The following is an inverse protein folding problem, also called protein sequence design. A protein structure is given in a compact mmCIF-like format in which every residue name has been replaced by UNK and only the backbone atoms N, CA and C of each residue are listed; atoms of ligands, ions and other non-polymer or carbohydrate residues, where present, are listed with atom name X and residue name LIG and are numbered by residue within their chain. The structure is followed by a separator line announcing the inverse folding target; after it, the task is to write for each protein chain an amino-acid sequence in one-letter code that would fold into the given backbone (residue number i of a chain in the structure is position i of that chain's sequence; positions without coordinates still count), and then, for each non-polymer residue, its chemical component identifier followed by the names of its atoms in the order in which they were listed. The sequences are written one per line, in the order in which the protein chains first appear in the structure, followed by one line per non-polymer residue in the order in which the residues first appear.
data_IF_260888527713
#
_entry.id   IF_260888527713
#
_cell.length_a   1.000
_cell.length_b   1.000
_cell.length_c   1.000
_cell.angle_alpha   90.00
_cell.angle_beta   90.00
_cell.angle_gamma   90.00
#
_symmetry.space_group_name_H-M   'P 1'
#
loop_
_entity.id
_entity.type
_entity.pdbx_description
1 polymer ?
#
# COMPACT_ATOMS: atom_id res chain seq x y z
N UNK A 1 -5.31 -27.03 14.26
CA UNK A 1 -5.26 -25.39 14.74
C UNK A 1 -5.91 -24.41 14.25
N UNK A 2 -6.79 -23.81 14.38
CA UNK A 2 -7.55 -22.97 13.65
C UNK A 2 -6.83 -21.89 13.29
N UNK A 3 -7.34 -20.88 12.33
CA UNK A 3 -6.41 -20.05 11.67
C UNK A 3 -7.14 -18.57 10.92
N UNK A 4 -6.90 -17.55 10.93
CA UNK A 4 -7.47 -16.47 10.95
C UNK A 4 -7.08 -15.89 9.65
N UNK A 5 -7.37 -15.77 8.35
CA UNK A 5 -7.11 -15.08 7.18
C UNK A 5 -8.05 -13.49 7.55
N UNK A 6 -6.75 -13.01 7.75
CA UNK A 6 -6.95 -11.43 7.05
C UNK A 6 -7.02 -10.78 6.21
N UNK A 7 -8.65 -9.95 5.16
CA UNK A 7 -8.12 -9.63 4.06
C UNK A 7 -7.73 -7.91 4.56
N UNK A 8 -7.20 -7.63 3.52
CA UNK A 8 -6.72 -6.26 3.77
C UNK A 8 -6.85 -5.37 1.85
N UNK A 9 -7.54 -4.41 2.02
CA UNK A 9 -7.83 -3.32 1.06
C UNK A 9 -8.42 -2.45 0.70
N UNK A 10 -8.47 -1.81 -0.10
CA UNK A 10 -9.40 -0.42 -0.19
C UNK A 10 -10.87 -1.19 -0.81
N UNK A 11 -12.27 -0.35 -0.60
CA UNK A 11 -13.25 -1.14 -1.26
C UNK A 11 -12.88 -1.36 -2.56
N UNK A 12 -14.32 -2.10 -3.24
CA UNK A 12 -13.93 -2.55 -5.10
C UNK A 12 -12.44 -3.41 -4.97
N UNK A 13 -12.11 -3.70 -4.22
CA UNK A 13 -10.34 -4.34 -4.53
C UNK A 13 -10.49 -5.58 -4.83
N UNK A 14 -12.10 -6.07 -4.44
CA UNK A 14 -12.48 -7.55 -4.78
C UNK A 14 -12.39 -8.45 -3.34
N UNK A 15 -12.08 -8.22 -1.86
CA UNK A 15 -11.96 -8.63 -0.95
C UNK A 15 -13.15 -9.80 -0.51
N UNK A 16 -13.98 -9.20 -0.89
CA UNK A 16 -15.14 -10.33 -0.96
C UNK A 16 -15.67 -11.26 -1.72
N UNK A 17 -15.08 -11.24 -2.97
CA UNK A 17 -15.05 -11.74 -4.05
C UNK A 17 -13.74 -13.16 -3.94
N UNK A 18 -12.75 -12.69 -3.22
CA UNK A 18 -11.62 -13.32 -2.94
C UNK A 18 -12.14 -14.22 -1.46
N UNK A 19 -13.09 -13.56 -0.41
CA UNK A 19 -13.34 -14.30 0.55
C UNK A 19 -13.92 -15.62 0.46
N UNK A 20 -14.73 -15.70 -0.59
CA UNK A 20 -15.75 -16.75 -0.80
C UNK A 20 -14.52 -17.88 -1.34
N UNK A 21 -13.80 -17.67 -2.34
CA UNK A 21 -12.51 -18.86 -2.14
C UNK A 21 -11.95 -19.30 -1.05
N UNK A 22 -11.33 -18.13 -0.60
CA UNK A 22 -10.60 -18.54 0.72
C UNK A 22 -11.29 -19.36 1.59
N UNK A 23 -12.69 -19.11 1.96
CA UNK A 23 -13.48 -19.80 2.84
C UNK A 23 -13.86 -21.28 2.39
N UNK A 24 -13.91 -21.88 1.21
CA UNK A 24 -13.83 -22.77 0.39
C UNK A 24 -12.75 -23.69 0.93
N UNK A 25 -11.81 -22.92 0.70
CA UNK A 25 -10.50 -23.77 0.75
C UNK A 25 -9.84 -24.09 2.00
N UNK A 26 -10.36 -23.30 2.84
CA UNK A 26 -9.57 -22.98 4.51
C UNK A 26 -11.15 -23.57 5.05
N UNK A 27 -11.53 -24.11 4.95
CA UNK A 27 -12.94 -24.32 5.56
C UNK A 27 -13.47 -23.77 6.45
N UNK A 28 -13.35 -22.39 6.16
CA UNK A 28 -13.83 -21.11 7.28
C UNK A 28 -15.00 -20.75 6.86
N UNK A 29 -15.38 -19.86 8.23
CA UNK A 29 -16.64 -18.86 8.28
C UNK A 29 -16.19 -17.58 7.86
N UNK A 30 -16.79 -17.16 7.07
CA UNK A 30 -16.93 -15.50 6.23
C UNK A 30 -17.55 -14.33 7.32
N UNK A 31 -16.78 -13.48 8.40
CA UNK A 31 -16.73 -12.88 8.95
C UNK A 31 -16.45 -11.29 8.60
N UNK A 32 -18.08 -11.15 7.46
CA UNK A 32 -17.66 -9.68 7.20
C UNK A 32 -18.28 -8.87 8.01
N UNK A 33 -17.67 -7.50 7.90
CA UNK A 33 -18.01 -6.31 8.54
C UNK A 33 -18.94 -5.53 8.33
N UNK A 34 -19.20 -5.68 6.39
CA UNK A 34 -20.63 -4.58 5.83
C UNK A 34 -21.12 -5.89 5.89
N UNK A 35 -21.90 -6.85 5.71
CA UNK A 35 -22.55 -7.44 6.21
C UNK A 35 -23.44 -7.48 7.87
N UNK A 36 -22.39 -7.71 8.38
CA UNK A 36 -22.26 -7.36 9.90
C UNK A 36 -23.47 -5.61 10.40
N UNK A 37 -22.91 -5.06 9.27
CA UNK A 37 -23.50 -3.16 9.61
C UNK A 37 -24.96 -3.25 8.90
N UNK A 38 -24.96 -4.48 7.69
CA UNK A 38 -26.26 -4.61 7.30
C UNK A 38 -27.38 -4.81 8.04
N UNK A 39 -27.23 -6.19 9.02
CA UNK A 39 -27.41 -6.49 9.76
C UNK A 39 -27.88 -5.67 11.15
N UNK A 40 -27.15 -5.08 11.40
CA UNK A 40 -26.84 -4.36 13.04
C UNK A 40 -27.85 -2.68 12.46
N UNK A 41 -28.30 -1.81 11.50
CA UNK A 41 -28.52 -1.41 11.10
C UNK A 41 -29.21 -0.51 9.91
N UNK A 42 -29.46 -2.19 9.01
CA UNK A 42 -29.79 -2.09 7.77
C UNK A 42 -29.64 -0.79 6.36
N UNK A 43 -30.44 -0.15 6.28
CA UNK A 43 -29.76 0.97 4.95
C UNK A 43 -29.49 2.58 5.97
N UNK A 44 -29.80 2.26 6.89
CA UNK A 44 -29.51 2.97 8.12
C UNK A 44 -28.55 3.85 8.39
N UNK A 45 -27.67 3.69 7.72
CA UNK A 45 -25.95 3.52 7.82
C UNK A 45 -25.38 5.69 8.03
N UNK A 46 -26.39 5.95 8.66
CA UNK A 46 -25.65 7.25 9.21
C UNK A 46 -25.42 7.10 10.72
N UNK A 47 -24.20 6.92 10.86
CA UNK A 47 -22.65 7.45 11.68
C UNK A 47 -22.52 6.81 12.96
N UNK A 48 -21.14 6.29 13.65
CA UNK A 48 -20.81 6.30 15.20
C UNK A 48 -20.57 4.88 15.47
N UNK A 49 -21.41 4.02 14.98
CA UNK A 49 -21.32 2.45 15.48
C UNK A 49 -20.19 1.49 14.90
N UNK A 50 -19.11 1.89 14.29
CA UNK A 50 -17.91 1.20 13.73
C UNK A 50 -17.61 0.22 14.96
N UNK A 51 -17.48 0.69 15.81
CA UNK A 51 -16.78 -0.02 17.73
C UNK A 51 -17.78 -1.61 17.59
N UNK A 52 -19.11 -0.89 17.49
CA UNK A 52 -20.23 -2.07 17.73
C UNK A 52 -20.16 -3.49 16.32
N UNK A 53 -19.74 -2.25 15.37
CA UNK A 53 -19.56 -3.86 14.20
C UNK A 53 -18.47 -4.62 14.32
N UNK A 54 -17.09 -3.88 14.99
CA UNK A 54 -15.95 -5.03 15.14
C UNK A 54 -16.20 -5.57 16.61
N UNK A 55 -16.45 -4.80 17.71
CA UNK A 55 -16.76 -5.94 18.41
C UNK A 55 -17.82 -7.08 18.58
N UNK A 56 -19.00 -7.31 17.45
CA UNK A 56 -19.54 -8.18 16.49
C UNK A 56 -18.94 -8.98 16.09
N UNK A 57 -17.89 -8.71 15.08
CA UNK A 57 -17.10 -9.38 14.16
C UNK A 57 -16.21 -9.72 15.10
N UNK A 58 -15.62 -9.64 16.21
CA UNK A 58 -14.77 -10.22 17.41
C UNK A 58 -15.97 -10.97 17.85
N UNK A 59 -16.79 -11.30 18.35
CA UNK A 59 -17.26 -11.94 18.94
C UNK A 59 -17.44 -13.35 17.84
N UNK A 60 -18.07 -12.92 16.87
CA UNK A 60 -17.81 -14.13 15.42
C UNK A 60 -17.20 -14.78 15.62
N UNK A 61 -15.30 -14.20 15.36
CA UNK A 61 -14.66 -14.79 15.36
C UNK A 61 -14.52 -15.65 16.10
N UNK A 62 -14.43 -15.30 17.48
CA UNK A 62 -13.91 -16.31 19.44
C UNK A 62 -15.40 -17.36 18.93
N UNK A 63 -16.47 -17.12 18.38
CA UNK A 63 -17.64 -18.29 18.43
C UNK A 63 -16.60 -19.51 17.59
N UNK A 64 -16.26 -18.96 16.48
CA UNK A 64 -15.65 -19.50 15.07
C UNK A 64 -14.59 -20.26 15.91
N UNK A 65 -13.35 -19.77 16.11
CA UNK A 65 -12.37 -20.30 16.85
C UNK A 65 -12.57 -21.66 17.94
N UNK A 66 -13.59 -20.87 18.47
CA UNK A 66 -13.88 -22.36 19.80
C UNK A 66 -14.94 -23.19 19.40
N UNK A 67 -15.40 -23.19 17.87
CA UNK A 67 -16.00 -24.24 17.47
C UNK A 67 -14.95 -24.98 16.36
N UNK A 68 -13.55 -24.66 16.30
CA UNK A 68 -12.33 -25.50 15.90
C UNK A 68 -12.43 -24.84 14.20
N UNK A 69 -13.36 -24.26 13.95
CA UNK A 69 -13.30 -23.45 12.63
C UNK A 69 -12.05 -22.29 12.21
N UNK A 70 -11.55 -22.20 10.89
CA UNK A 70 -10.93 -21.36 10.44
C UNK A 70 -11.61 -19.70 10.47
N UNK A 71 -11.29 -18.46 10.37
CA UNK A 71 -12.12 -17.61 10.04
C UNK A 71 -11.27 -16.80 8.96
N UNK A 72 -12.21 -16.38 7.90
CA UNK A 72 -11.67 -15.01 6.61
C UNK A 72 -12.73 -14.29 7.17
N UNK A 73 -11.96 -12.76 7.52
CA UNK A 73 -12.12 -11.28 8.36
C UNK A 73 -11.96 -10.68 6.98
N UNK A 74 -13.55 -10.45 6.55
CA UNK A 74 -13.29 -9.32 5.24
C UNK A 74 -13.82 -8.49 5.97
N UNK A 75 -12.96 -6.97 6.36
CA UNK A 75 -12.89 -6.28 6.25
C UNK A 75 -12.10 -5.02 5.48
N UNK A 76 -12.15 -3.83 5.45
CA UNK A 76 -10.79 -3.01 4.80
C UNK A 76 -9.17 -2.80 5.34
N UNK A 77 -9.34 -2.96 6.80
CA UNK A 77 -8.52 -3.24 7.27
C UNK A 77 -7.05 -2.44 6.92
N UNK A 78 -7.32 -0.93 6.41
CA UNK A 78 -6.53 0.11 6.15
C UNK A 78 -5.67 0.34 7.18
N UNK A 79 -5.93 0.66 8.21
CA UNK A 79 -5.02 0.79 9.34
C UNK A 79 -4.17 0.15 10.04
N UNK A 80 -3.21 0.02 10.19
CA UNK A 80 -1.87 -0.78 11.14
C UNK A 80 -2.22 -0.24 12.50
N UNK A 81 -2.62 0.39 12.99
CA UNK A 81 -2.97 0.37 14.52
C UNK A 81 -3.91 -0.45 14.86
N UNK A 82 -5.08 -0.43 13.95
CA UNK A 82 -6.06 -1.25 13.92
C UNK A 82 -5.89 -2.80 14.04
N UNK A 83 -4.77 -3.30 12.84
CA UNK A 83 -4.61 -4.63 12.71
C UNK A 83 -3.51 -4.84 13.97
N UNK A 84 -2.48 -4.41 14.44
CA UNK A 84 -1.84 -4.61 15.54
C UNK A 84 -2.76 -4.37 17.05
N UNK A 85 -4.02 -4.00 16.77
CA UNK A 85 -4.98 -4.08 18.02
C UNK A 85 -5.44 -5.35 17.40
N UNK A 86 -6.17 -5.91 16.39
CA UNK A 86 -6.43 -7.35 16.25
C UNK A 86 -5.55 -8.41 16.34
N UNK A 87 -4.47 -8.01 16.02
CA UNK A 87 -2.88 -9.10 16.38
C UNK A 87 -2.80 -9.19 17.83
N UNK A 88 -2.82 -7.96 18.97
CA UNK A 88 -2.93 -8.65 19.86
C UNK A 88 -3.99 -9.18 20.66
N UNK A 89 -5.18 -9.11 20.20
CA UNK A 89 -6.71 -10.00 20.95
C UNK A 89 -6.25 -11.30 20.49
N UNK A 90 -5.78 -11.56 19.18
CA UNK A 90 -5.74 -13.26 18.58
C UNK A 90 -4.15 -13.16 18.69
N UNK A 91 -3.40 -13.15 19.99
CA UNK A 91 -2.28 -13.24 19.76
C UNK A 91 -1.63 -14.70 19.63
N UNK A 92 -3.14 -15.58 20.30
CA UNK A 92 -2.57 -17.09 20.44
C UNK A 92 -2.99 -17.62 19.13
N UNK A 93 -3.55 -17.19 17.92
CA UNK A 93 -4.25 -17.78 17.01
C UNK A 93 -3.08 -17.29 15.68
N UNK A 94 -2.77 -18.41 15.02
CA UNK A 94 -1.97 -17.74 13.65
C UNK A 94 -3.31 -17.03 12.51
N UNK A 95 -1.90 -15.81 12.36
CA UNK A 95 -3.45 -15.38 11.35
C UNK A 95 -2.36 -14.67 9.92
N UNK A 96 -2.96 -15.11 8.95
CA UNK A 96 -2.01 -14.21 8.10
C UNK A 96 -2.87 -13.56 7.14
N UNK A 97 -2.21 -12.41 6.77
CA UNK A 97 -2.87 -11.38 5.55
C UNK A 97 -2.67 -11.84 4.26
N UNK A 98 -3.82 -11.30 3.90
CA UNK A 98 -4.70 -11.58 2.09
C UNK A 98 -4.37 -9.91 1.71
N UNK A 99 -3.56 -8.88 1.29
CA UNK A 99 -3.38 -7.79 0.60
C UNK A 99 -4.08 -7.83 -0.83
N UNK A 100 -5.28 -7.47 -1.21
CA UNK A 100 -5.78 -7.05 -2.11
C UNK A 100 -5.56 -6.08 -2.94
N UNK A 101 -4.41 -6.11 -4.17
CA UNK A 101 -3.88 -5.03 -5.19
C UNK A 101 -4.63 -5.28 -5.78
N UNK A 102 -5.22 -3.95 -6.26
CA UNK A 102 -5.83 -3.79 -7.21
C UNK A 102 -6.03 -2.31 -7.84
N UNK A 103 -5.92 -1.84 -9.19
CA UNK A 103 -5.71 -0.36 -9.78
C UNK A 103 -6.66 0.42 -8.65
N UNK A 104 -6.33 1.45 -8.63
CA UNK A 104 -7.63 2.05 -8.07
C UNK A 104 -9.00 2.60 -8.44
N UNK A 105 -8.55 2.59 -10.12
CA UNK A 105 -10.23 3.14 -10.94
C UNK A 105 -10.45 2.14 -11.06
N UNK A 106 -9.85 0.85 -11.47
CA UNK A 106 -10.68 -0.93 -11.08
C UNK A 106 -11.37 -0.72 -9.86
N UNK A 107 -11.23 -0.38 -8.65
CA UNK A 107 -11.62 -0.85 -7.65
C UNK A 107 -13.01 0.80 -7.48
N UNK A 108 -12.46 1.97 -7.92
CA UNK A 108 -13.21 3.08 -7.89
C UNK A 108 -14.63 2.46 -8.89
N UNK A 109 -14.22 2.12 -10.09
CA UNK A 109 -15.58 1.63 -10.94
C UNK A 109 -16.41 0.37 -10.53
N UNK A 110 -15.62 -0.48 -9.99
CA UNK A 110 -16.37 -1.59 -8.70
C UNK A 110 -17.02 -1.17 -7.77
N UNK A 111 -16.38 -0.29 -7.45
CA UNK A 111 -17.32 0.31 -6.05
C UNK A 111 -18.94 1.41 -6.40
N UNK A 112 -18.12 1.98 -7.59
CA UNK A 112 -19.86 3.25 -8.27
C UNK A 112 -20.69 1.89 -8.69
N UNK A 113 -20.34 0.23 -8.77
CA UNK A 113 -21.16 -0.41 -9.47
C UNK A 113 -22.09 -1.06 -8.99
N UNK A 114 -21.50 -0.69 -7.23
CA UNK A 114 -22.17 -1.38 -6.24
C UNK A 114 -24.03 -0.62 -6.25
N UNK A 115 -24.81 -1.74 -5.39
CA UNK A 115 -26.13 -1.00 -5.06
C UNK A 115 -25.99 0.21 -4.17
N UNK A 116 -25.03 0.07 -2.84
CA UNK A 116 -24.37 0.69 -2.32
C UNK A 116 -23.33 1.46 -2.67
N UNK A 117 -23.63 2.57 -3.46
CA UNK A 117 -22.49 3.57 -3.94
C UNK A 117 -21.32 3.92 -2.99
N UNK A 118 -20.44 3.58 -3.37
CA UNK A 118 -19.25 4.76 -2.48
C UNK A 118 -19.01 6.28 -3.24
N UNK A 119 -18.69 6.90 -2.15
CA UNK A 119 -18.65 8.49 -3.06
C UNK A 119 -16.44 8.05 -3.14
N UNK A 120 -16.00 9.12 -4.35
CA UNK A 120 -15.03 9.06 -4.52
C UNK A 120 -14.23 9.93 -3.55
N UNK A 121 -14.44 10.79 -2.68
CA UNK A 121 -13.73 11.20 -1.43
C UNK A 121 -13.64 10.30 -0.53
N UNK A 122 -14.26 9.57 -0.02
CA UNK A 122 -14.33 8.41 0.74
C UNK A 122 -13.57 6.83 -0.11
N UNK A 123 -13.51 6.93 -0.99
CA UNK A 123 -12.27 6.02 -1.41
C UNK A 123 -11.13 6.47 -1.48
N UNK A 124 -11.00 7.98 -2.19
CA UNK A 124 -9.53 8.48 -2.17
C UNK A 124 -9.36 8.35 -0.39
N UNK A 125 -10.04 8.69 0.22
CA UNK A 125 -9.52 8.34 1.79
C UNK A 125 -8.92 7.20 2.18
N UNK A 126 -9.77 6.16 1.69
CA UNK A 126 -9.15 4.87 2.13
C UNK A 126 -7.95 4.55 1.39
N UNK A 127 -8.22 5.30 0.23
CA UNK A 127 -6.34 4.65 -0.94
C UNK A 127 -5.31 5.58 0.51
N UNK A 128 -5.32 6.91 0.53
CA UNK A 128 -4.43 7.89 1.45
C UNK A 128 -4.28 7.26 2.67
N UNK A 129 -4.50 6.12 3.18
CA UNK A 129 -4.61 5.85 4.17
C UNK A 129 -4.53 3.87 4.43
N UNK A 130 -4.36 3.77 3.21
CA UNK A 130 -3.88 2.26 3.07
C UNK A 130 -2.44 1.91 3.71
N UNK A 131 -2.23 2.20 5.14
CA UNK A 131 -0.81 1.59 5.14
C UNK A 131 -0.45 -0.04 5.27
N UNK A 132 0.42 -0.25 3.99
CA UNK A 132 0.70 -1.44 3.75
C UNK A 132 1.12 -2.83 4.73
N UNK A 133 0.85 -3.57 4.96
CA UNK A 133 0.97 -4.78 6.23
C UNK A 133 1.67 -5.01 5.84
N UNK A 134 2.58 -5.15 6.94
CA UNK A 134 4.19 -5.97 7.16
C UNK A 134 4.23 -6.86 8.12
N UNK A 135 5.22 -8.08 7.79
CA UNK A 135 5.14 -9.19 8.48
C UNK A 135 4.99 -9.15 9.81
N UNK A 136 6.16 -8.48 10.68
CA UNK A 136 6.22 -7.79 11.65
C UNK A 136 5.28 -7.33 12.65
N UNK A 137 4.34 -6.69 11.83
CA UNK A 137 2.69 -6.49 12.50
C UNK A 137 2.68 -7.80 13.35
N UNK A 138 2.90 -9.00 13.44
CA UNK A 138 2.22 -10.11 14.16
C UNK A 138 1.63 -10.88 13.04
N UNK A 139 1.77 -10.88 11.64
CA UNK A 139 1.44 -12.31 10.91
C UNK A 139 2.05 -13.26 10.83
N UNK A 140 1.66 -14.10 10.39
CA UNK A 140 2.48 -15.30 10.26
C UNK A 140 2.75 -15.84 8.48
N UNK A 141 2.15 -14.77 7.86
CA UNK A 141 2.48 -14.82 6.41
C UNK A 141 1.47 -13.71 5.66
N UNK A 142 2.57 -12.95 4.58
CA UNK A 142 1.62 -12.00 3.80
C UNK A 142 1.16 -12.54 2.22
N UNK A 143 0.24 -12.55 1.57
CA UNK A 143 -0.42 -12.70 0.28
C UNK A 143 -0.21 -11.63 0.00
N UNK A 144 -0.11 -11.83 -2.03
CA UNK A 144 -0.36 -10.89 -2.36
C UNK A 144 -1.72 -10.89 -3.46
N UNK A 145 -2.46 -10.63 -3.34
CA UNK A 145 -4.10 -10.90 -3.71
C UNK A 145 -4.28 -10.30 -4.97
N UNK A 146 -3.55 -10.26 -6.22
CA UNK A 146 -3.20 -9.42 -7.36
C UNK A 146 -4.41 -9.23 -8.33
N UNK A 147 -4.87 -8.27 -8.40
CA UNK A 147 -5.86 -8.44 -9.59
C UNK A 147 -5.09 -7.81 -11.42
N UNK A 148 -5.26 -8.87 -12.34
CA UNK A 148 -4.81 -8.34 -13.14
C UNK A 148 -5.32 -7.40 -14.05
N UNK A 149 -4.02 -6.61 -14.59
CA UNK A 149 -4.80 -5.16 -15.29
C UNK A 149 -3.34 -5.09 -16.49
N UNK A 150 -3.08 -4.33 -17.08
CA UNK A 150 -2.13 -3.91 -18.08
C UNK A 150 -1.47 -2.84 -17.36
N UNK A 151 0.27 -2.87 -16.79
CA UNK A 151 0.77 -2.68 -16.49
C UNK A 151 2.07 -1.26 -17.13
N UNK A 152 1.55 -1.98 -18.69
CA UNK A 152 2.31 -1.40 -19.75
C UNK A 152 3.78 -1.04 -19.33
N UNK A 153 4.36 -2.16 -18.35
CA UNK A 153 5.83 -2.54 -18.56
C UNK A 153 6.78 -3.88 -18.72
N UNK A 154 7.65 -3.82 -19.47
CA UNK A 154 8.44 -5.03 -19.61
C UNK A 154 8.99 -5.39 -18.31
N UNK A 155 9.24 -6.34 -17.68
CA UNK A 155 10.67 -6.05 -16.90
C UNK A 155 11.55 -6.59 -16.83
N UNK A 156 12.11 -7.53 -18.61
CA UNK A 156 13.68 -7.26 -19.14
C UNK A 156 14.22 -6.09 -19.49
N UNK A 157 13.04 -5.79 -20.16
CA UNK A 157 13.35 -4.22 -20.79
C UNK A 157 13.52 -2.73 -19.88
N UNK A 158 13.32 -2.93 -18.89
CA UNK A 158 13.06 -2.00 -17.55
C UNK A 158 14.76 -2.23 -16.74
N UNK A 159 14.84 -3.37 -16.64
CA UNK A 159 15.70 -4.14 -15.95
C UNK A 159 17.27 -3.68 -16.79
N UNK A 160 17.27 -3.92 -18.14
CA UNK A 160 18.07 -3.61 -18.76
C UNK A 160 18.21 -1.97 -19.29
N UNK A 161 17.35 -1.40 -19.07
CA UNK A 161 17.27 0.18 -19.17
C UNK A 161 18.19 0.52 -18.33
N UNK A 162 17.41 0.00 -16.58
CA UNK A 162 17.96 0.54 -15.74
C UNK A 162 19.94 0.86 -15.54
N UNK A 163 19.54 -0.92 -15.88
CA UNK A 163 21.49 -1.06 -15.97
C UNK A 163 22.11 0.04 -17.18
N UNK A 164 22.03 0.27 -18.22
CA UNK A 164 22.53 1.15 -18.56
C UNK A 164 22.33 2.42 -18.82
N UNK A 165 22.13 2.44 -17.39
CA UNK A 165 22.38 3.99 -16.55
C UNK A 165 21.60 4.93 -18.09
N UNK A 166 20.19 5.01 -18.09
CA UNK A 166 19.72 5.97 -19.42
C UNK A 166 19.42 7.28 -18.64
N UNK A 167 19.44 8.25 -19.65
CA UNK A 167 19.58 9.80 -18.63
C UNK A 167 17.76 9.92 -18.48
N UNK A 168 17.59 11.18 -17.92
CA UNK A 168 15.94 11.64 -17.73
C UNK A 168 15.05 11.28 -18.99
N UNK A 169 15.82 11.73 -19.93
CA UNK A 169 14.12 11.73 -21.26
C UNK A 169 14.38 10.27 -22.00
N UNK A 170 15.38 9.38 -21.46
CA UNK A 170 15.54 7.87 -22.30
C UNK A 170 14.47 7.02 -21.54
N UNK A 171 14.58 7.34 -20.37
CA UNK A 171 14.09 6.29 -18.77
C UNK A 171 12.33 6.87 -18.86
N UNK A 172 12.11 8.28 -19.00
CA UNK A 172 10.92 8.75 -18.82
C UNK A 172 10.00 8.48 -20.45
N UNK A 173 10.32 8.62 -21.09
CA UNK A 173 10.24 8.40 -22.93
C UNK A 173 9.96 6.75 -22.68
N UNK A 174 10.30 5.77 -21.97
CA UNK A 174 10.12 4.17 -21.88
C UNK A 174 8.75 3.75 -20.78
N UNK A 175 9.11 4.89 -19.80
CA UNK A 175 8.28 4.35 -18.57
C UNK A 175 7.11 5.31 -18.88
N UNK A 176 6.65 6.73 -19.31
CA UNK A 176 5.31 7.02 -19.98
C UNK A 176 4.18 5.62 -20.25
N UNK A 177 4.75 5.19 -20.88
CA UNK A 177 3.91 3.94 -21.29
C UNK A 177 2.93 3.63 -20.49
N UNK A 178 3.20 3.49 -19.32
CA UNK A 178 2.63 3.28 -17.73
C UNK A 178 1.83 4.47 -17.56
N UNK A 179 0.46 4.44 -17.52
CA UNK A 179 -0.20 5.56 -16.79
C UNK A 179 0.58 6.49 -15.38
N UNK A 180 0.84 5.08 -14.67
CA UNK A 180 1.59 5.92 -13.25
C UNK A 180 2.73 6.67 -13.09
N UNK A 181 3.56 6.47 -14.75
CA UNK A 181 4.93 7.28 -14.89
C UNK A 181 4.64 8.76 -15.24
N UNK A 182 3.88 8.41 -16.56
CA UNK A 182 3.36 9.46 -17.52
C UNK A 182 2.82 10.93 -16.59
N UNK A 183 1.81 10.37 -16.07
CA UNK A 183 1.48 11.85 -14.97
C UNK A 183 2.61 12.30 -13.97
N UNK A 184 3.45 11.84 -14.00
CA UNK A 184 4.44 12.31 -13.41
C UNK A 184 5.56 13.26 -14.64
N UNK A 185 5.63 13.32 -15.85
CA UNK A 185 6.19 14.17 -16.42
C UNK A 185 5.75 15.30 -16.73
N UNK A 186 6.28 16.33 -16.23
CA UNK A 186 5.88 18.08 -16.46
C UNK A 186 5.27 18.25 -15.60
N UNK A 187 4.91 17.16 -14.63
CA UNK A 187 4.23 17.42 -12.91
C UNK A 187 4.98 18.28 -12.10
N UNK A 188 4.10 19.70 -12.42
CA UNK A 188 4.43 21.31 -11.57
C UNK A 188 3.89 20.82 -10.23
N UNK A 189 5.02 20.36 -8.95
CA UNK A 189 4.65 20.14 -7.39
C UNK A 189 3.83 21.59 -6.70
N UNK A 190 3.87 22.61 -7.45
CA UNK A 190 3.32 23.48 -6.82
C UNK A 190 3.66 23.48 -5.28
N UNK A 191 4.48 23.53 -4.50
CA UNK A 191 4.68 23.68 -3.42
C UNK A 191 6.19 24.85 -2.99
N UNK A 192 6.87 25.35 -2.43
CA UNK A 192 8.01 26.15 -2.21
C UNK A 192 9.05 25.41 -1.93
N UNK A 193 8.87 24.27 -1.57
CA UNK A 193 10.09 23.24 -1.49
C UNK A 193 10.56 22.45 -2.86
N UNK A 194 10.50 22.73 -3.73
CA UNK A 194 10.62 22.12 -5.20
C UNK A 194 10.63 22.86 -6.12
N UNK A 195 11.97 22.43 -6.68
CA UNK A 195 12.72 23.26 -8.07
C UNK A 195 12.39 22.49 -9.28
N UNK A 196 12.01 21.41 -8.80
CA UNK A 196 12.30 20.52 -10.16
C UNK A 196 10.66 19.83 -11.02
N UNK A 197 10.07 19.42 -11.41
CA UNK A 197 9.28 18.72 -11.76
C UNK A 197 8.91 17.69 -11.33
N UNK A 198 8.21 16.63 -10.72
CA UNK A 198 8.01 15.52 -10.20
C UNK A 198 8.57 14.36 -10.80
N UNK A 199 9.18 14.25 -12.13
CA UNK A 199 9.82 13.37 -13.07
C UNK A 199 11.42 13.18 -12.65
N UNK A 200 11.52 14.66 -12.90
CA UNK A 200 13.29 15.59 -13.01
C UNK A 200 13.52 14.94 -11.49
N UNK A 201 12.72 15.32 -10.40
CA UNK A 201 12.96 14.78 -9.26
C UNK A 201 13.58 13.24 -8.77
N UNK A 202 12.35 12.76 -9.18
CA UNK A 202 12.20 10.98 -9.29
C UNK A 202 13.71 10.30 -10.06
N UNK A 203 14.18 11.20 -10.70
CA UNK A 203 15.44 10.57 -11.44
C UNK A 203 16.85 11.28 -10.84
N UNK A 204 16.41 11.76 -10.58
CA UNK A 204 17.75 13.14 -9.71
C UNK A 204 17.80 11.65 -7.89
N UNK A 205 16.89 11.19 -7.51
CA UNK A 205 16.94 10.08 -6.71
C UNK A 205 17.44 8.99 -6.97
N UNK A 206 17.05 8.65 -8.23
CA UNK A 206 17.73 7.37 -8.86
C UNK A 206 19.12 8.20 -9.16
N UNK A 207 19.76 8.95 -9.78
CA UNK A 207 21.22 9.07 -9.85
C UNK A 207 21.70 8.53 -9.05
N UNK A 208 21.25 9.34 -7.37
CA UNK A 208 21.67 9.42 -6.48
C UNK A 208 22.17 8.34 -5.81
N UNK A 209 20.91 7.17 -5.72
CA UNK A 209 20.87 5.72 -5.54
C UNK A 209 22.22 5.45 -6.38
N UNK A 210 22.22 5.53 -7.99
CA UNK A 210 23.17 4.71 -8.62
C UNK A 210 24.59 5.15 -8.10
N UNK A 211 24.97 6.38 -7.73
CA UNK A 211 26.33 6.99 -7.64
C UNK A 211 26.71 5.92 -6.65
N UNK A 212 25.98 6.01 -5.15
CA UNK A 212 26.03 6.43 -3.94
C UNK A 212 25.85 4.87 -3.18
N UNK A 213 24.58 4.30 -3.81
CA UNK A 213 24.34 3.10 -3.00
C UNK A 213 25.11 1.81 -3.12
N UNK A 214 25.94 1.49 -1.54
CA UNK A 214 26.81 0.30 -2.03
C UNK A 214 26.57 -0.83 -1.71
N UNK A 215 25.02 -1.27 -0.95
CA UNK A 215 24.42 -2.39 -0.42
C UNK A 215 24.04 -3.48 -1.99
N UNK A 216 23.39 -4.52 -1.48
CA UNK A 216 23.30 -5.63 -2.26
C UNK A 216 22.05 -5.27 -2.61
N UNK A 217 21.05 -4.45 -2.36
CA UNK A 217 19.64 -4.25 -2.64
C UNK A 217 19.70 -3.28 -4.21
N UNK A 218 20.87 -3.18 -4.67
CA UNK A 218 20.62 -1.90 -5.42
C UNK A 218 19.31 -1.93 -6.74
N UNK A 219 19.11 -2.64 -7.16
CA UNK A 219 17.64 -3.32 -8.40
C UNK A 219 16.46 -2.72 -7.22
N UNK A 220 15.94 -2.93 -6.24
CA UNK A 220 15.01 -2.82 -5.18
C UNK A 220 14.90 -0.95 -4.66
N UNK A 221 16.63 -0.57 -4.08
CA UNK A 221 16.52 0.68 -4.01
C UNK A 221 15.98 1.89 -5.52
N UNK A 222 16.78 1.34 -6.81
CA UNK A 222 16.11 1.83 -8.35
C UNK A 222 14.94 2.25 -8.29
N UNK A 223 14.10 0.98 -7.98
CA UNK A 223 12.16 0.79 -8.36
C UNK A 223 12.02 1.71 -6.75
N UNK A 224 12.63 1.79 -5.68
CA UNK A 224 12.40 2.63 -4.62
C UNK A 224 12.24 4.29 -4.83
N UNK A 225 13.18 4.48 -5.67
CA UNK A 225 13.08 5.78 -6.39
C UNK A 225 12.24 5.83 -7.39
N UNK A 226 12.02 5.30 -8.61
CA UNK A 226 11.09 5.46 -9.14
C UNK A 226 9.69 5.45 -8.69
N UNK A 227 8.99 4.81 -7.84
CA UNK A 227 7.91 4.73 -7.08
C UNK A 227 7.69 5.40 -6.04
N UNK A 228 8.51 6.42 -5.25
CA UNK A 228 8.59 6.53 -3.72
C UNK A 228 7.29 7.62 -3.99
N UNK A 229 7.39 8.44 -4.98
CA UNK A 229 6.11 9.81 -5.15
C UNK A 229 5.37 9.51 -6.17
N UNK A 230 4.98 8.42 -6.66
CA UNK A 230 4.42 8.31 -7.83
C UNK A 230 2.66 8.25 -7.07
N UNK A 231 2.46 8.19 -5.79
CA UNK A 231 0.76 8.83 -5.46
C UNK A 231 0.88 10.39 -5.36
N UNK A 232 2.00 11.30 -5.55
CA UNK A 232 1.91 12.67 -5.12
C UNK A 232 0.87 13.24 -5.88
N UNK A 233 0.17 13.03 -7.54
CA UNK A 233 -0.46 13.45 -8.45
C UNK A 233 -1.98 13.02 -7.80
N UNK A 234 -1.92 11.78 -7.13
CA UNK A 234 -3.25 11.36 -6.75
C UNK A 234 -3.55 12.28 -5.58
N UNK A 235 -2.79 12.37 -4.42
CA UNK A 235 -2.75 13.09 -3.43
C UNK A 235 -2.86 14.52 -3.22
N UNK A 236 -2.91 15.16 -4.30
CA UNK A 236 -2.26 16.92 -4.44
C UNK A 236 -4.04 17.44 -3.92
N UNK A 237 -3.39 18.38 -2.40
CA UNK A 237 -4.96 19.03 -2.23
C UNK A 237 -4.25 20.24 -2.02
N UNK A 238 -4.97 21.46 -2.02
CA UNK A 238 -4.79 22.97 -1.70
C UNK A 238 -4.67 23.12 -0.56
N UNK A 239 -4.16 23.73 0.25
CA UNK A 239 -4.10 23.68 1.88
C UNK A 239 -4.27 25.83 2.26
N UNK A 240 -5.14 25.92 1.97
CA UNK A 240 -5.27 27.46 2.16
C UNK A 240 -4.99 27.95 3.67
N UNK A 241 -4.79 27.17 4.70
CA UNK A 241 -3.85 27.73 5.34
C UNK A 241 -2.47 27.70 5.54
N UNK A 242 -1.85 27.12 4.69
CA UNK A 242 -0.26 27.03 4.24
C UNK A 242 0.06 27.72 2.62
N UNK A 243 -0.82 28.04 2.29
CA UNK A 243 -0.91 28.85 0.57
C UNK A 243 0.03 27.90 -0.09
N UNK A 244 -0.18 26.24 -0.15
CA UNK A 244 0.77 25.64 -0.84
C UNK A 244 0.05 24.07 -0.94
N UNK A 245 0.12 23.58 -2.25
CA UNK A 245 -0.29 22.11 -2.02
C UNK A 245 0.83 21.21 -1.16
N UNK A 246 -0.62 20.30 -0.52
CA UNK A 246 0.12 19.02 0.34
C UNK A 246 -0.31 17.66 -0.28
N UNK A 247 0.53 16.91 0.00
CA UNK A 247 0.49 15.20 -0.52
C UNK A 247 0.24 14.50 0.22
N UNK A 248 -0.60 14.55 1.41
CA UNK A 248 -0.60 13.87 2.92
C UNK A 248 -1.24 12.13 1.91
N UNK A 249 -0.33 10.78 2.64
CA UNK A 249 -0.90 10.09 2.08
C UNK A 249 -0.73 9.71 0.60
N UNK A 250 0.30 10.01 0.38
CA UNK A 250 1.03 9.73 -0.94
C UNK A 250 1.78 8.48 -1.10
N UNK A 251 2.84 8.56 0.28
CA UNK A 251 3.36 7.19 0.64
C UNK A 251 2.88 6.33 0.76
N UNK A 252 1.46 5.78 0.75
CA UNK A 252 0.48 4.68 0.99
C UNK A 252 0.35 4.56 -0.32
N UNK A 253 -0.15 5.59 -1.52
CA UNK A 253 -0.44 5.11 -3.15
C UNK A 253 0.48 4.57 -3.81
N UNK A 254 1.99 5.29 -3.65
CA UNK A 254 3.09 4.98 -4.00
C UNK A 254 3.22 3.69 -3.90
N UNK A 255 3.03 3.21 -2.64
CA UNK A 255 3.29 1.63 -2.40
C UNK A 255 2.11 1.00 -2.57
N UNK A 256 0.67 1.55 -3.07
CA UNK A 256 -0.03 0.64 -3.75
C UNK A 256 0.25 0.13 -5.16
N UNK A 257 0.64 1.35 -5.76
CA UNK A 257 0.96 1.47 -7.13
C UNK A 257 2.42 0.19 -7.39
N UNK A 258 3.31 0.76 -6.62
CA UNK A 258 4.66 -0.05 -6.98
C UNK A 258 4.16 -1.87 -6.60
N UNK A 259 3.32 -2.33 -5.75
CA UNK A 259 2.98 -3.22 -6.07
C UNK A 259 1.77 -4.18 -6.72
N UNK A 260 1.30 -3.42 -7.07
CA UNK A 260 0.52 -3.51 -8.65
C UNK A 260 1.74 -3.64 -9.15
N UNK A 261 2.09 -2.76 -9.95
CA UNK A 261 3.19 -2.95 -10.86
C UNK A 261 4.21 -3.96 -11.03
N UNK A 262 4.47 -4.27 -10.20
CA UNK A 262 5.85 -5.04 -9.91
C UNK A 262 4.88 -6.48 -9.65
N UNK A 263 4.07 -6.98 -9.56
CA UNK A 263 3.18 -8.33 -9.44
C UNK A 263 2.76 -8.14 -11.01
N UNK A 264 2.78 -7.49 -11.49
CA UNK A 264 2.31 -6.89 -13.06
C UNK A 264 3.46 -7.98 -13.90
N UNK A 265 4.28 -6.98 -13.50
CA UNK A 265 5.97 -7.24 -14.08
C UNK A 265 6.35 -8.72 -13.45
N UNK A 266 6.04 -9.48 -13.14
CA UNK A 266 6.08 -10.87 -12.72
C UNK A 266 7.46 -10.84 -11.75
N UNK A 267 7.22 -10.12 -11.10
CA UNK A 267 8.49 -10.22 -9.47
C UNK A 267 7.90 -10.70 -8.68
N UNK A 268 8.58 -11.24 -7.91
CA UNK A 268 8.33 -12.23 -6.56
C UNK A 268 7.69 -11.15 -5.72
N UNK A 269 7.43 -12.14 -4.34
CA UNK A 269 6.56 -11.28 -3.29
C UNK A 269 7.61 -11.00 -2.61
N UNK A 270 9.21 -11.38 -2.21
CA UNK A 270 10.34 -10.97 -1.33
C UNK A 270 10.26 -9.62 -2.12
N UNK A 271 10.55 -9.33 -3.87
CA UNK A 271 11.44 -8.82 -3.74
C UNK A 271 10.30 -7.41 -4.14
N UNK A 272 8.70 -7.53 -4.42
CA UNK A 272 7.80 -6.70 -4.40
C UNK A 272 7.74 -6.37 -2.86
N UNK A 273 7.96 -6.83 -1.94
CA UNK A 273 7.44 -6.17 -0.44
C UNK A 273 8.59 -5.51 0.18
N UNK A 274 9.92 -5.90 -0.45
CA UNK A 274 11.15 -5.08 -0.37
C UNK A 274 11.11 -3.98 -0.66
N UNK A 275 10.87 -3.48 -1.76
CA UNK A 275 10.27 -2.40 -2.71
C UNK A 275 9.14 -1.48 -2.27
N UNK A 276 7.88 -2.06 -1.67
CA UNK A 276 6.94 -1.24 -1.15
C UNK A 276 7.49 -0.93 0.26
N UNK A 277 7.88 -1.84 0.98
CA UNK A 277 8.56 -1.18 2.60
C UNK A 277 9.60 -0.21 2.44
N UNK A 278 10.19 -0.11 1.32
CA UNK A 278 10.99 1.14 0.92
C UNK A 278 10.03 2.70 1.25
N UNK A 279 9.17 2.20 -0.29
CA UNK A 279 8.48 3.06 -0.54
C UNK A 279 7.17 3.86 0.80
N UNK A 280 6.62 2.33 1.23
CA UNK A 280 5.39 3.36 2.38
C UNK A 280 6.22 3.62 3.57
N UNK A 281 7.43 3.81 4.19
CA UNK A 281 8.11 3.97 5.05
C UNK A 281 8.87 5.21 4.36
N UNK A 282 9.18 5.76 3.46
CA UNK A 282 9.86 6.82 2.69
C UNK A 282 9.76 8.11 3.86
N UNK A 283 8.22 8.29 4.09
CA UNK A 283 8.40 9.55 4.41
C UNK A 283 8.27 9.69 6.25
N UNK A 284 8.03 8.65 6.88
CA UNK A 284 8.61 8.39 8.00
C UNK A 284 9.40 8.67 8.60
N UNK A 285 10.69 8.09 8.41
CA UNK A 285 11.97 8.06 8.44
C UNK A 285 12.49 9.97 8.18
N UNK A 286 11.86 10.48 7.45
CA UNK A 286 12.31 11.96 6.75
C UNK A 286 11.55 12.70 8.05
N UNK A 287 10.41 12.45 8.68
CA UNK A 287 9.65 12.88 9.82
C UNK A 287 9.19 12.66 10.93
N UNK A 288 9.47 11.32 11.09
CA UNK A 288 9.44 10.58 12.71
C UNK A 288 10.53 11.06 13.77
N UNK A 289 11.64 11.16 13.26
CA UNK A 289 13.01 11.54 14.11
C UNK A 289 12.94 9.69 14.44
N UNK A 290 13.17 10.39 15.71
CA UNK A 290 13.84 8.82 16.59
C UNK A 290 12.58 7.95 17.01
N UNK A 291 11.29 8.69 16.91
CA UNK A 291 10.33 7.63 17.16
C UNK A 291 9.41 6.65 16.02
N UNK A 292 9.82 7.21 14.92
CA UNK A 292 10.05 6.99 13.45
C UNK A 292 10.82 5.51 13.37
N UNK A 293 12.33 6.47 13.21
CA UNK A 293 13.46 5.28 13.32
C UNK A 293 13.45 4.03 13.91
N UNK A 294 13.00 4.14 15.10
CA UNK A 294 12.58 3.23 16.12
C UNK A 294 11.29 2.24 15.55
N UNK A 295 10.72 2.94 15.11
CA UNK A 295 9.23 1.89 14.95
C UNK A 295 9.70 1.15 13.78
N UNK A 296 10.28 1.90 12.91
CA UNK A 296 10.80 1.26 11.58
C UNK A 296 11.61 0.01 11.66
N UNK A 297 12.04 0.45 12.94
CA UNK A 297 13.40 -0.99 13.57
C UNK A 297 12.84 -2.26 13.83
N UNK A 298 11.28 -1.63 14.85
CA UNK A 298 10.64 -2.89 15.30
C UNK A 298 10.05 -3.62 14.56
N UNK A 299 9.38 -2.74 12.75
CA UNK A 299 8.71 -3.34 11.93
C UNK A 299 9.18 -3.99 11.09
N UNK A 300 10.65 -3.51 10.63
CA UNK A 300 11.53 -3.90 9.46
C UNK A 300 13.00 -4.27 9.43
N UNK A 301 13.53 -4.08 10.50
CA UNK A 301 15.14 -4.34 11.23
C UNK A 301 15.80 -3.63 10.77
N UNK A 302 17.21 -3.61 11.23
CA UNK A 302 18.24 -2.89 10.81
C UNK A 302 18.41 -2.38 9.46
N UNK A 303 18.46 -3.49 8.86
CA UNK A 303 19.05 -3.28 7.35
C UNK A 303 18.05 -2.44 6.45
N UNK A 304 16.62 -2.77 6.71
CA UNK A 304 15.67 -1.90 6.12
C UNK A 304 15.82 -0.52 6.45
N UNK A 305 16.30 -0.02 7.88
CA UNK A 305 16.36 0.87 8.35
C UNK A 305 17.30 1.84 7.73
N UNK A 306 18.34 1.10 7.75
CA UNK A 306 19.93 1.63 6.98
C UNK A 306 19.19 2.10 5.74
N UNK A 307 19.06 1.30 4.59
CA UNK A 307 18.41 1.92 3.42
C UNK A 307 17.19 2.58 3.53
N UNK A 308 16.54 3.10 4.21
CA UNK A 308 15.71 4.25 4.34
C UNK A 308 16.27 5.60 4.68
N UNK A 309 17.45 5.39 5.77
CA UNK A 309 18.52 6.07 5.97
C UNK A 309 18.88 7.04 4.64
N UNK A 310 19.61 6.41 4.20
CA UNK A 310 20.28 6.21 2.92
C UNK A 310 18.83 6.75 1.79
N UNK A 311 18.05 6.28 1.36
CA UNK A 311 16.57 6.78 0.76
C UNK A 311 16.34 7.98 1.13
N UNK A 312 16.53 8.46 2.85
CA UNK A 312 16.05 9.81 3.00
C UNK A 312 17.15 11.23 2.54
N UNK A 313 17.95 10.48 2.33
CA UNK A 313 19.34 11.13 1.80
C UNK A 313 19.22 11.26 0.72
N UNK A 314 19.16 10.30 0.00
CA UNK A 314 19.13 10.58 -1.66
C UNK A 314 17.98 11.26 -1.95
N UNK A 315 16.54 11.71 -1.29
CA UNK A 315 15.19 12.13 -1.58
C UNK A 315 15.61 13.64 -1.27
N UNK A 316 16.73 13.80 -0.07
CA UNK A 316 16.99 15.01 0.27
C UNK A 316 18.02 16.03 -0.62
N UNK A 317 18.56 15.35 -1.31
CA UNK A 317 19.56 15.48 -2.19
C UNK A 317 19.05 16.10 -3.76
N UNK A 318 17.84 15.73 -3.92
CA UNK A 318 17.31 16.20 -5.20
C UNK A 318 16.08 16.77 -4.92
N UNK A 319 16.04 17.90 -4.07
CA UNK A 319 14.77 18.31 -3.79
C UNK A 319 15.20 19.97 -4.98
#
# INVERSE_FOLDING_TARGET
MSSIHMLAGIPGSGKSHYAKELCKQHRAVHVATDSIRQKLFGDEAKQKNTYIVFDEAFSQIEQALASGRNVVFDATNVSRERRLKFLKRFREVPVECHVCSTPYDIAMQRAQSRKRRIDESVMSKFAKHFEFPVLAEGFQQLHIVHAPADAMLSRPELEELLADNPDHDELFNYLSSSPHFRVMVGYDQQNPHHSRTLSEHTYAVLEYVRAFYEGDNMLAMQFAALFHDAGKPFCKVWKQSRGYYSYYGHEHVSAAIACHVLKQMGYDEEFVLQVVNLVSFHMEILHGGDAGASHIYHLLGDEMLAQLYFFAEADTFAK
#
